data_IF_615959724215
#
_entry.id   IF_615959724215
#
_cell.length_a   1.000
_cell.length_b   1.000
_cell.length_c   1.000
_cell.angle_alpha   90.00
_cell.angle_beta   90.00
_cell.angle_gamma   90.00
#
_symmetry.space_group_name_H-M   'P 1'
#
loop_
_entity.id
_entity.type
_entity.pdbx_description
1 polymer ?
#
# COMPACT_ATOMS: atom_id res chain seq x y z
N UNK A 1 46.60 -24.08 55.58
CA UNK A 1 46.69 -24.81 54.31
C UNK A 1 46.19 -23.57 53.44
N UNK A 2 46.93 -23.21 52.32
CA UNK A 2 47.13 -22.05 51.54
C UNK A 2 45.88 -22.52 50.05
N UNK A 3 45.49 -21.63 49.77
CA UNK A 3 45.96 -20.20 49.10
C UNK A 3 44.70 -18.96 48.90
N UNK A 4 45.85 -18.25 49.04
CA UNK A 4 45.15 -16.77 48.67
C UNK A 4 45.02 -16.66 46.98
N UNK A 5 44.78 -16.57 46.01
CA UNK A 5 44.56 -15.98 44.60
C UNK A 5 44.47 -14.72 44.75
N UNK A 6 45.46 -13.60 44.20
CA UNK A 6 45.25 -12.28 43.96
C UNK A 6 45.49 -11.74 43.26
N UNK A 7 45.18 -10.56 42.74
CA UNK A 7 45.14 -10.10 41.64
C UNK A 7 43.96 -10.76 40.26
N UNK A 8 44.12 -9.59 39.19
CA UNK A 8 44.12 -8.29 38.30
C UNK A 8 42.88 -7.78 38.36
N UNK A 9 42.76 -5.67 38.54
CA UNK A 9 42.17 -5.18 38.08
C UNK A 9 42.56 -4.50 37.00
N UNK A 10 42.08 -4.40 35.86
CA UNK A 10 42.01 -2.95 34.63
C UNK A 10 40.46 -3.16 34.67
N UNK A 11 39.10 -2.18 35.33
CA UNK A 11 39.88 -0.60 33.97
C UNK A 11 39.15 -1.11 32.80
N UNK A 12 37.76 -0.63 32.54
CA UNK A 12 37.06 0.86 32.58
C UNK A 12 36.08 1.00 32.49
N UNK A 13 35.27 1.68 32.83
CA UNK A 13 34.47 2.92 32.52
C UNK A 13 32.84 2.30 31.92
N UNK A 14 32.47 2.49 33.26
CA UNK A 14 30.23 2.73 32.65
C UNK A 14 30.41 3.93 31.87
N UNK A 15 29.58 3.10 30.79
CA UNK A 15 29.07 4.31 30.15
C UNK A 15 27.74 4.69 30.67
N UNK A 16 27.73 6.08 31.26
CA UNK A 16 26.71 7.09 31.94
C UNK A 16 25.61 6.71 30.84
N UNK A 17 24.09 6.64 31.34
CA UNK A 17 22.98 6.88 30.53
C UNK A 17 22.80 8.09 30.15
N UNK A 18 23.34 8.59 29.10
CA UNK A 18 22.76 10.11 27.91
C UNK A 18 21.43 10.28 28.51
N UNK A 19 21.00 11.17 29.18
CA UNK A 19 19.61 11.87 29.25
C UNK A 19 19.29 12.29 27.72
N UNK A 20 19.36 11.50 26.54
CA UNK A 20 18.62 11.88 25.65
C UNK A 20 17.21 12.82 26.27
N UNK A 21 17.03 14.15 25.92
CA UNK A 21 15.99 14.97 25.68
C UNK A 21 15.23 14.39 24.88
N UNK A 22 13.47 13.50 25.77
CA UNK A 22 12.48 13.00 25.43
C UNK A 22 12.24 14.56 24.27
N UNK A 23 12.59 14.59 23.03
CA UNK A 23 11.71 15.19 22.15
C UNK A 23 10.20 14.87 22.07
N UNK A 24 9.19 15.03 22.51
CA UNK A 24 7.85 14.97 22.85
C UNK A 24 7.49 15.48 21.77
N UNK A 25 7.57 14.62 20.41
CA UNK A 25 6.71 14.54 18.91
C UNK A 25 5.31 14.42 19.89
N UNK A 26 4.61 15.59 19.90
CA UNK A 26 3.31 15.01 20.10
C UNK A 26 2.51 14.27 19.06
N UNK A 27 2.38 13.35 19.36
CA UNK A 27 1.62 12.23 18.70
C UNK A 27 -0.27 12.74 18.63
N UNK A 28 -0.09 13.73 17.30
CA UNK A 28 -1.35 14.77 17.23
C UNK A 28 -2.11 13.05 16.70
N UNK A 29 -3.34 13.51 17.07
CA UNK A 29 -4.84 12.83 16.77
C UNK A 29 -4.41 11.24 15.87
N UNK A 30 -4.74 10.12 17.19
CA UNK A 30 -5.72 9.26 16.48
C UNK A 30 -6.61 9.61 15.71
N UNK A 31 -6.51 10.06 14.28
CA UNK A 31 -7.71 10.13 13.67
C UNK A 31 -8.86 8.81 13.99
N UNK A 32 -9.98 9.12 13.95
CA UNK A 32 -10.65 7.76 14.42
C UNK A 32 -10.76 7.53 13.32
N UNK A 33 -11.00 5.45 13.15
CA UNK A 33 -11.11 5.17 11.54
C UNK A 33 -12.62 5.98 11.23
N UNK A 34 -12.27 6.85 9.54
CA UNK A 34 -13.37 7.64 9.14
C UNK A 34 -14.40 6.52 8.92
N UNK A 35 -15.91 6.92 9.71
CA UNK A 35 -16.78 5.91 9.23
C UNK A 35 -16.85 5.80 7.80
N UNK A 36 -16.74 4.82 7.03
CA UNK A 36 -16.85 4.61 5.95
C UNK A 36 -18.65 4.83 5.69
N UNK A 37 -19.52 5.89 5.55
CA UNK A 37 -20.94 6.17 5.07
C UNK A 37 -20.96 4.76 4.36
N UNK A 38 -21.36 3.50 3.52
CA UNK A 38 -21.87 2.67 2.81
C UNK A 38 -21.95 3.49 1.66
N UNK A 39 -21.00 3.95 0.90
CA UNK A 39 -21.06 4.48 -0.35
C UNK A 39 -21.72 3.81 -1.05
N UNK A 40 -22.73 3.95 -2.23
CA UNK A 40 -23.47 3.89 -3.13
C UNK A 40 -22.01 2.63 -3.41
N UNK A 41 -22.62 1.23 -4.11
CA UNK A 41 -22.02 0.34 -4.23
C UNK A 41 -20.87 1.17 -5.81
N UNK A 42 -19.61 1.27 -5.52
CA UNK A 42 -18.75 1.87 -6.64
C UNK A 42 -17.96 0.70 -7.84
N UNK A 43 -18.38 0.80 -8.89
CA UNK A 43 -17.58 0.17 -9.59
C UNK A 43 -16.31 0.72 -10.28
N UNK A 44 -15.28 0.36 -9.60
CA UNK A 44 -13.51 0.71 -10.55
C UNK A 44 -13.17 0.03 -11.94
N UNK A 45 -13.20 0.61 -13.15
CA UNK A 45 -12.87 -0.22 -14.30
C UNK A 45 -11.62 0.16 -14.56
N UNK A 46 -10.81 -0.68 -15.27
CA UNK A 46 -10.06 -0.80 -15.38
C UNK A 46 -9.23 -1.35 -16.98
N UNK A 47 -8.69 -0.33 -17.85
CA UNK A 47 -8.16 -0.90 -19.59
C UNK A 47 -6.61 -0.57 -19.37
N UNK A 48 -5.82 -2.12 -19.49
CA UNK A 48 -4.77 -1.67 -19.83
C UNK A 48 -4.41 -1.63 -21.08
N UNK A 49 -3.20 -1.09 -21.10
CA UNK A 49 -2.38 -1.28 -22.46
C UNK A 49 -1.75 -2.82 -22.98
N UNK A 50 -1.35 -2.87 -23.95
CA UNK A 50 -0.52 -3.95 -24.51
C UNK A 50 0.11 -4.38 -23.35
N UNK A 51 0.05 -5.97 -23.41
CA UNK A 51 1.21 -6.27 -22.50
C UNK A 51 0.18 -6.92 -21.59
N UNK A 52 -1.02 -6.88 -21.20
CA UNK A 52 -1.64 -6.92 -20.42
C UNK A 52 -1.18 -7.42 -19.14
N UNK A 53 -2.07 -8.04 -17.54
CA UNK A 53 -2.11 -7.69 -16.50
C UNK A 53 -0.93 -8.95 -15.90
N UNK A 54 0.29 -9.18 -16.84
CA UNK A 54 0.96 -10.37 -16.17
C UNK A 54 2.01 -9.59 -17.02
N UNK A 55 2.40 -8.29 -17.21
CA UNK A 55 3.39 -7.35 -17.56
C UNK A 55 5.03 -7.42 -16.73
N UNK A 56 4.54 -8.06 -15.37
CA UNK A 56 5.25 -7.82 -14.23
C UNK A 56 5.70 -6.63 -14.12
N UNK A 57 5.37 -5.06 -14.79
CA UNK A 57 5.31 -4.01 -14.78
C UNK A 57 4.43 -3.30 -14.25
N UNK A 58 4.02 -2.12 -15.20
CA UNK A 58 2.98 -1.19 -15.09
C UNK A 58 1.55 -1.75 -14.99
N UNK A 59 1.02 -2.33 -16.15
CA UNK A 59 -0.19 -2.99 -16.01
C UNK A 59 -0.36 -4.27 -14.87
N UNK A 60 0.59 -4.89 -14.46
CA UNK A 60 0.15 -5.65 -13.31
C UNK A 60 0.23 -5.03 -11.99
N UNK A 61 1.12 -4.18 -12.10
CA UNK A 61 0.86 -2.95 -10.41
C UNK A 61 -0.38 -2.24 -10.73
N UNK A 62 -1.12 -2.05 -11.45
CA UNK A 62 -2.88 -1.43 -11.97
C UNK A 62 -3.50 -2.27 -11.58
N UNK A 63 -3.46 -3.31 -11.82
CA UNK A 63 -4.49 -4.19 -11.53
C UNK A 63 -4.21 -4.87 -9.91
N UNK A 64 -3.07 -4.73 -9.74
CA UNK A 64 -2.80 -5.46 -8.09
C UNK A 64 -3.41 -4.49 -7.57
N UNK A 65 -3.25 -2.70 -7.78
CA UNK A 65 -3.73 -1.92 -6.64
C UNK A 65 -5.21 -1.75 -6.91
N UNK A 66 -5.87 -2.02 -7.70
CA UNK A 66 -7.77 -2.40 -8.03
C UNK A 66 -7.97 -3.47 -7.67
N UNK A 67 -7.28 -4.50 -6.88
CA UNK A 67 -7.67 -5.45 -6.23
C UNK A 67 -7.78 -5.16 -5.01
N UNK A 68 -6.54 -4.93 -4.46
CA UNK A 68 -6.50 -4.30 -3.25
C UNK A 68 -7.30 -3.50 -2.85
N UNK A 69 -8.02 -2.37 -3.71
CA UNK A 69 -9.12 -1.41 -3.04
C UNK A 69 -10.13 -2.19 -3.15
N UNK A 70 -10.22 -3.08 -3.60
CA UNK A 70 -11.61 -4.39 -3.89
C UNK A 70 -11.58 -4.80 -2.27
N UNK A 71 -10.49 -5.11 -1.99
CA UNK A 71 -9.97 -6.02 -0.67
C UNK A 71 -10.43 -5.03 0.66
N UNK A 72 -9.63 -3.87 0.37
CA UNK A 72 -9.82 -3.08 1.55
C UNK A 72 -11.06 -2.06 1.54
N UNK A 73 -11.98 -2.05 0.70
CA UNK A 73 -13.31 -1.51 0.76
C UNK A 73 -14.44 -2.68 0.41
N UNK A 74 -15.54 -2.93 1.15
CA UNK A 74 -16.70 -4.25 0.59
C UNK A 74 -17.98 -3.10 -0.63
N UNK A 75 -17.67 -1.70 -0.20
CA UNK A 75 -18.42 -1.21 -1.57
C UNK A 75 -17.27 -1.16 -2.54
N UNK A 76 -16.53 -1.28 -2.82
CA UNK A 76 -15.66 -1.37 -3.62
C UNK A 76 -15.94 -2.44 -4.78
N UNK A 77 -16.74 -2.93 -6.09
CA UNK A 77 -16.46 -3.58 -7.15
C UNK A 77 -15.46 -3.54 -8.04
N UNK A 78 -14.94 -4.09 -9.17
CA UNK A 78 -13.91 -3.54 -10.36
C UNK A 78 -14.64 -4.82 -11.05
N UNK A 79 -14.19 -4.31 -12.47
CA UNK A 79 -13.71 -4.91 -13.64
C UNK A 79 -12.26 -4.39 -14.48
N UNK A 80 -12.11 -5.09 -15.32
CA UNK A 80 -11.18 -4.94 -15.88
C UNK A 80 -11.34 -5.78 -17.67
N UNK A 81 -10.63 -4.42 -18.47
CA UNK A 81 -10.12 -5.08 -20.07
C UNK A 81 -8.86 -5.07 -20.02
N UNK A 82 -8.41 -6.00 -20.83
CA UNK A 82 -7.06 -5.92 -21.44
C UNK A 82 -6.66 -5.58 -23.03
N UNK A 83 -6.12 -4.60 -23.51
CA UNK A 83 -5.72 -4.21 -24.68
C UNK A 83 -4.81 -5.32 -25.14
N UNK A 84 -4.74 -5.34 -26.95
CA UNK A 84 -4.45 -6.65 -27.29
C UNK A 84 -3.46 -5.40 -28.50
N UNK A 85 -4.17 -4.62 -28.79
CA UNK A 85 -3.67 -3.64 -29.53
C UNK A 85 -4.30 -1.94 -29.78
N UNK A 86 -3.67 -1.12 -30.07
CA UNK A 86 -3.91 0.64 -30.05
C UNK A 86 -5.44 0.74 -30.24
N UNK A 87 -5.75 -0.39 -30.93
CA UNK A 87 -7.44 0.04 -31.52
C UNK A 87 -8.56 -0.59 -30.72
N UNK A 88 -7.88 -1.24 -29.62
CA UNK A 88 -8.89 -1.61 -28.22
C UNK A 88 -9.15 -0.88 -27.50
N UNK A 89 -8.49 0.43 -27.51
CA UNK A 89 -8.75 1.02 -26.61
C UNK A 89 -9.82 2.00 -25.99
N UNK A 90 -10.40 2.48 -27.41
CA UNK A 90 -11.61 3.39 -27.48
C UNK A 90 -12.55 2.64 -27.42
N UNK A 91 -13.28 1.20 -28.01
CA UNK A 91 -14.12 0.19 -27.91
C UNK A 91 -14.19 -0.07 -26.01
N UNK A 92 -12.94 -0.69 -25.28
CA UNK A 92 -12.71 -1.02 -24.45
C UNK A 92 -13.04 0.10 -23.13
N UNK A 93 -12.70 1.31 -23.52
CA UNK A 93 -13.04 2.42 -22.65
C UNK A 93 -14.62 2.80 -23.40
N UNK A 94 -15.37 2.74 -24.34
CA UNK A 94 -16.66 3.28 -24.57
C UNK A 94 -17.22 2.17 -23.76
N UNK A 95 -16.94 0.58 -23.70
CA UNK A 95 -17.48 -0.02 -22.84
C UNK A 95 -17.76 -0.13 -21.21
N UNK A 96 -16.82 -0.10 -21.01
CA UNK A 96 -16.78 0.89 -19.29
C UNK A 96 -17.92 1.78 -18.91
N UNK A 97 -17.79 2.82 -19.85
CA UNK A 97 -18.69 4.30 -20.25
C UNK A 97 -19.83 4.04 -19.72
N UNK A 98 -20.69 2.89 -20.46
CA UNK A 98 -21.45 2.32 -20.94
C UNK A 98 -22.37 1.64 -19.70
N UNK A 99 -21.14 0.81 -19.16
CA UNK A 99 -21.33 0.20 -17.89
C UNK A 99 -21.50 1.52 -16.24
N UNK A 100 -21.59 2.30 -16.71
CA UNK A 100 -21.51 3.64 -15.54
C UNK A 100 -20.22 3.30 -14.47
N UNK A 101 -18.76 2.82 -15.37
CA UNK A 101 -18.16 3.01 -14.02
C UNK A 101 -17.76 4.62 -12.95
N UNK A 102 -17.92 3.67 -11.73
CA UNK A 102 -17.27 5.62 -11.41
C UNK A 102 -16.07 6.08 -11.39
N UNK A 103 -15.10 5.17 -11.90
CA UNK A 103 -13.91 5.68 -12.42
C UNK A 103 -13.52 4.25 -13.53
N UNK A 104 -12.57 5.28 -14.53
CA UNK A 104 -11.84 4.28 -14.90
C UNK A 104 -10.89 4.44 -15.53
N UNK A 105 -9.96 3.80 -15.65
CA UNK A 105 -8.47 3.93 -14.92
C UNK A 105 -7.71 3.39 -16.37
N UNK A 106 -6.76 3.72 -16.74
CA UNK A 106 -6.50 3.63 -18.28
C UNK A 106 -4.89 3.52 -17.97
N UNK A 107 -3.66 2.75 -18.35
CA UNK A 107 -2.48 2.22 -17.97
C UNK A 107 -1.93 2.19 -19.29
#
# INVERSE_FOLDING_TARGET
MAAVLAAVALGTTSFAASTASASTYAVGKRVAPARVAHAKKFLACEVTDTGGINDRSFNASAYAGLKAAAAADPGISYKFLSSSSTSDYQPNIADFIAEKCGIIITV
#
